data_IF_569120760476
#
_entry.id   IF_569120760476
#
_cell.length_a   1.000
_cell.length_b   1.000
_cell.length_c   1.000
_cell.angle_alpha   90.00
_cell.angle_beta   90.00
_cell.angle_gamma   90.00
#
_symmetry.space_group_name_H-M   'P 1'
#
loop_
_entity.id
_entity.type
_entity.pdbx_description
1 polymer ?
#
# COMPACT_ATOMS: atom_id res chain seq x y z
N UNK A 1 -15.25 -21.24 3.88
CA UNK A 1 -15.64 -20.09 5.14
C UNK A 1 -15.46 -18.57 4.53
N UNK A 2 -16.42 -17.33 4.90
CA UNK A 2 -16.35 -16.27 4.53
C UNK A 2 -15.42 -15.34 5.12
N UNK A 3 -14.78 -14.70 4.68
CA UNK A 3 -14.56 -13.22 5.11
C UNK A 3 -15.15 -12.11 5.92
N UNK A 4 -15.71 -11.70 6.80
CA UNK A 4 -15.82 -10.51 7.19
C UNK A 4 -14.93 -8.87 6.54
N UNK A 5 -15.86 -8.83 5.24
CA UNK A 5 -15.17 -7.47 4.40
C UNK A 5 -15.03 -6.34 5.31
N UNK A 6 -15.53 -6.07 5.89
CA UNK A 6 -15.14 -5.05 6.81
C UNK A 6 -13.71 -4.98 7.81
N UNK A 7 -14.03 -6.22 9.06
CA UNK A 7 -12.96 -6.46 9.44
C UNK A 7 -11.53 -7.03 9.02
N UNK A 8 -11.71 -7.30 7.54
CA UNK A 8 -10.76 -7.87 6.71
C UNK A 8 -9.92 -6.88 5.99
N UNK A 9 -10.86 -6.12 5.53
CA UNK A 9 -10.28 -4.54 5.31
C UNK A 9 -9.67 -3.73 5.74
N UNK A 10 -10.49 -3.57 7.33
CA UNK A 10 -9.33 -2.51 8.38
C UNK A 10 -8.53 -2.92 9.04
N UNK A 11 -8.25 -4.26 9.00
CA UNK A 11 -6.92 -4.89 9.36
C UNK A 11 -5.63 -5.08 8.29
N UNK A 12 -5.82 -5.19 6.77
CA UNK A 12 -5.88 -5.01 5.64
C UNK A 12 -4.99 -3.15 5.51
N UNK A 13 -5.71 -2.54 5.90
CA UNK A 13 -5.32 -1.20 6.00
C UNK A 13 -4.58 -0.66 7.08
N UNK A 14 -5.14 -1.26 8.40
CA UNK A 14 -3.84 -1.00 9.65
C UNK A 14 -2.50 -1.21 8.87
N UNK A 15 -2.45 -2.79 8.96
CA UNK A 15 -1.21 -3.27 8.18
C UNK A 15 -0.23 -2.62 7.24
N UNK A 16 -1.13 -2.30 6.50
CA UNK A 16 -0.33 -1.25 5.18
C UNK A 16 0.05 -0.18 5.41
N UNK A 17 -0.50 0.67 6.97
CA UNK A 17 -0.71 1.50 7.54
C UNK A 17 1.19 1.65 7.97
N UNK A 18 0.99 0.56 8.80
CA UNK A 18 2.35 0.49 9.59
C UNK A 18 3.46 0.20 8.09
N UNK A 19 3.37 -0.62 7.96
CA UNK A 19 4.08 -0.80 6.58
C UNK A 19 4.54 0.33 5.72
N UNK A 20 3.84 1.50 5.71
CA UNK A 20 4.10 3.06 4.69
C UNK A 20 4.80 3.36 6.21
N UNK A 21 4.61 3.61 7.13
CA UNK A 21 5.45 4.19 7.97
C UNK A 21 7.06 3.67 8.34
N UNK A 22 7.19 2.05 8.18
CA UNK A 22 8.31 1.78 8.11
C UNK A 22 9.11 2.05 6.78
N UNK A 23 8.59 1.81 5.81
CA UNK A 23 9.15 2.44 4.42
C UNK A 23 9.21 3.61 3.48
N UNK A 24 8.73 4.71 4.84
CA UNK A 24 8.94 6.23 4.64
C UNK A 24 10.05 6.39 5.40
N UNK A 25 9.88 5.58 6.81
CA UNK A 25 11.77 6.32 7.83
C UNK A 25 12.99 5.04 7.08
N UNK A 26 12.53 3.78 6.16
CA UNK A 26 13.10 3.71 5.37
C UNK A 26 13.65 4.54 4.29
N UNK A 27 13.05 5.27 3.65
CA UNK A 27 13.24 5.88 2.37
C UNK A 27 14.13 7.63 2.68
N UNK A 28 13.72 7.45 4.16
CA UNK A 28 14.39 8.86 4.78
C UNK A 28 16.05 8.64 4.80
N UNK A 29 16.42 7.04 5.22
CA UNK A 29 17.60 7.09 5.46
C UNK A 29 18.39 6.02 4.44
N UNK A 30 17.98 6.03 3.28
CA UNK A 30 18.40 4.80 2.38
C UNK A 30 17.60 5.64 1.06
N UNK A 31 17.46 6.77 0.37
CA UNK A 31 17.08 7.11 -0.73
C UNK A 31 16.86 6.43 -1.94
N UNK A 32 18.31 6.50 -2.06
CA UNK A 32 19.05 5.45 -3.62
C UNK A 32 18.71 4.00 -3.32
N UNK A 33 18.86 3.10 -2.52
CA UNK A 33 18.40 2.11 -2.62
C UNK A 33 16.77 1.47 -2.69
N UNK A 34 16.16 2.76 -1.49
CA UNK A 34 14.33 2.90 -2.09
C UNK A 34 13.79 3.17 -3.68
N UNK A 35 14.71 3.53 -3.62
CA UNK A 35 14.31 4.21 -5.42
C UNK A 35 14.92 2.60 -6.23
N UNK A 36 15.78 1.92 -6.17
CA UNK A 36 15.98 1.03 -6.77
C UNK A 36 15.32 -0.15 -6.61
N UNK A 37 14.89 -0.66 -5.37
CA UNK A 37 13.64 -1.39 -5.03
C UNK A 37 12.36 -1.35 -6.17
N UNK A 38 12.01 0.19 -5.60
CA UNK A 38 10.73 0.47 -6.29
C UNK A 38 11.08 0.01 -7.92
N UNK A 39 12.10 0.43 -8.83
CA UNK A 39 12.54 0.56 -10.34
C UNK A 39 12.28 -0.96 -10.76
N UNK A 40 12.85 -1.88 -9.64
CA UNK A 40 12.61 -2.75 -9.72
C UNK A 40 11.10 -3.81 -9.24
N UNK A 41 10.07 -3.26 -8.44
CA UNK A 41 8.67 -3.67 -8.59
C UNK A 41 7.89 -2.90 -9.55
N UNK A 42 8.12 -2.01 -9.92
CA UNK A 42 6.98 -1.17 -10.62
C UNK A 42 6.89 -0.90 -12.01
N UNK A 43 8.26 -1.31 -12.85
CA UNK A 43 8.83 -1.31 -13.60
C UNK A 43 9.25 0.39 -14.25
N UNK A 44 9.81 1.31 -13.19
CA UNK A 44 9.94 2.46 -13.74
C UNK A 44 11.35 2.85 -14.45
N UNK A 45 11.31 3.36 -15.36
CA UNK A 45 12.46 3.13 -16.39
C UNK A 45 13.02 5.06 -16.36
N UNK A 46 12.85 5.82 -15.46
CA UNK A 46 12.93 7.26 -15.21
C UNK A 46 12.77 7.28 -13.74
N UNK A 47 14.16 7.22 -12.84
CA UNK A 47 14.18 7.13 -11.70
C UNK A 47 14.92 8.72 -11.23
N UNK A 48 15.43 9.26 -12.12
CA UNK A 48 15.93 10.33 -11.86
C UNK A 48 15.37 11.69 -11.51
N UNK A 49 14.05 12.14 -11.65
CA UNK A 49 12.61 12.72 -11.78
C UNK A 49 12.91 13.11 -10.24
N UNK A 50 12.80 11.24 -9.73
CA UNK A 50 12.14 11.22 -8.20
C UNK A 50 12.89 11.40 -7.31
N UNK A 51 14.31 11.28 -7.43
CA UNK A 51 15.51 11.51 -6.45
C UNK A 51 15.20 12.93 -5.78
N UNK A 52 14.54 13.78 -6.72
CA UNK A 52 14.50 15.27 -5.90
C UNK A 52 13.31 15.41 -4.53
N UNK A 53 12.39 14.56 -4.79
CA UNK A 53 11.14 14.61 -3.48
C UNK A 53 11.76 13.80 -2.39
N UNK A 54 12.12 15.29 -1.31
CA UNK A 54 12.60 14.67 -0.20
C UNK A 54 11.16 14.23 1.31
N UNK A 55 11.23 13.13 1.92
CA UNK A 55 10.33 13.21 2.98
C UNK A 55 9.91 13.91 3.62
N UNK A 56 8.45 15.44 3.02
CA UNK A 56 8.46 15.87 4.59
C UNK A 56 7.25 15.64 4.84
N UNK A 57 7.29 16.22 6.21
CA UNK A 57 5.60 15.69 7.17
C UNK A 57 4.49 16.00 6.22
N UNK A 58 4.29 16.96 4.97
CA UNK A 58 2.93 17.11 4.40
C UNK A 58 3.09 16.23 3.47
N UNK A 59 3.95 15.37 2.70
CA UNK A 59 4.27 14.25 2.04
C UNK A 59 4.09 13.23 2.60
N UNK A 60 4.11 13.07 3.88
CA UNK A 60 4.05 11.67 4.59
C UNK A 60 2.72 11.66 4.81
N UNK A 61 1.93 12.46 5.28
CA UNK A 61 0.40 12.43 5.86
C UNK A 61 -0.49 11.77 4.19
N UNK A 62 0.38 12.84 3.35
CA UNK A 62 0.06 13.01 1.98
C UNK A 62 -0.18 11.38 1.24
N UNK A 63 0.68 11.02 1.81
CA UNK A 63 1.17 9.06 1.25
C UNK A 63 -0.25 8.36 1.80
N UNK A 64 -0.07 8.65 3.40
CA UNK A 64 -0.57 7.38 4.37
C UNK A 64 -1.46 7.64 4.35
N UNK A 65 -2.77 8.80 3.82
CA UNK A 65 -3.75 8.31 3.76
C UNK A 65 -4.82 7.67 2.88
N UNK A 66 -4.33 8.06 1.36
CA UNK A 66 -4.11 7.10 0.03
C UNK A 66 -3.75 5.54 0.44
N UNK A 67 -2.94 5.29 1.44
CA UNK A 67 -2.34 4.05 1.92
C UNK A 67 -3.93 3.36 2.29
N UNK A 68 -3.93 3.81 3.45
CA UNK A 68 -5.35 3.21 4.15
C UNK A 68 -6.07 3.19 3.54
N UNK A 69 -6.99 4.27 2.70
CA UNK A 69 -8.16 4.76 1.84
C UNK A 69 -7.93 3.05 0.72
N UNK A 70 -7.03 2.96 0.01
CA UNK A 70 -6.90 2.70 -1.32
C UNK A 70 -6.65 1.07 -0.91
N UNK A 71 -5.91 0.70 0.29
CA UNK A 71 -5.95 -0.74 1.07
C UNK A 71 -7.00 -1.03 1.23
N UNK A 72 -7.69 -0.40 2.18
CA UNK A 72 -8.93 -1.11 2.71
C UNK A 72 -9.70 -1.40 1.90
N UNK A 73 -9.99 -0.21 0.23
CA UNK A 73 -10.84 -0.32 -0.19
C UNK A 73 -10.90 -1.79 -1.52
N UNK A 74 -9.47 -1.99 -1.67
CA UNK A 74 -8.85 -3.06 -2.53
C UNK A 74 -9.13 -4.26 -1.62
N UNK A 75 -8.87 -4.41 -0.16
CA UNK A 75 -8.90 -5.47 0.60
C UNK A 75 -10.88 -6.02 0.67
N UNK A 76 -11.43 -4.72 0.67
CA UNK A 76 -12.68 -4.83 1.16
C UNK A 76 -13.55 -5.66 -0.36
N UNK A 77 -13.22 -4.88 -1.64
CA UNK A 77 -13.29 -5.55 -2.95
C UNK A 77 -12.73 -6.96 -3.60
N UNK A 78 -11.67 -7.50 -2.70
CA UNK A 78 -11.74 -9.05 -2.65
C UNK A 78 -11.83 -9.57 -1.59
N UNK A 79 -12.08 -8.97 -0.85
CA UNK A 79 -13.07 -9.79 0.27
C UNK A 79 -14.44 -10.15 -0.43
N UNK A 80 -14.95 -8.67 -1.01
CA UNK A 80 -16.41 -9.22 -1.49
C UNK A 80 -16.15 -10.41 -2.71
N UNK A 81 -15.63 -10.34 -3.54
CA UNK A 81 -15.16 -11.19 -5.19
C UNK A 81 -15.11 -12.90 -4.53
N UNK A 82 -14.14 -12.77 -3.57
CA UNK A 82 -13.62 -13.96 -2.91
C UNK A 82 -15.10 -14.71 -1.94
N UNK A 83 -15.78 -13.59 -1.66
CA UNK A 83 -17.34 -14.42 -0.56
C UNK A 83 -18.30 -14.98 -2.15
N UNK A 84 -17.99 -13.64 -2.95
CA UNK A 84 -19.06 -14.40 -4.08
C UNK A 84 -18.70 -15.57 -4.82
N UNK A 85 -17.84 -15.59 -5.27
CA UNK A 85 -17.05 -16.64 -6.43
C UNK A 85 -16.87 -18.20 -5.34
N UNK A 86 -16.60 -17.92 -4.01
CA UNK A 86 -16.60 -19.51 -3.07
C UNK A 86 -18.39 -19.64 -2.81
N UNK A 87 -19.19 -18.68 -2.85
CA UNK A 87 -20.54 -18.93 -2.82
C UNK A 87 -21.05 -19.88 -4.02
N UNK A 88 -20.72 -19.50 -5.12
CA UNK A 88 -21.16 -19.76 -6.65
C UNK A 88 -20.38 -21.27 -6.60
N UNK A 89 -20.03 -22.63 -5.57
CA UNK A 89 -19.99 -23.84 -5.97
C UNK A 89 -20.71 -24.46 -5.13
N UNK A 90 -21.20 -25.10 -5.51
CA UNK A 90 -22.65 -25.76 -4.45
C UNK A 90 -24.03 -25.05 -4.56
#
# INVERSE_FOLDING_TARGET
>A
MGFDKNKFALAASGTMGIAYVICAAFTAFAPELALRFLGWMIHLINLEEAVAVNVTLPGFFGGLLPILFYSYLTAWVFAWLYNKLSRSKV
#
